data_IF_880342190360
#
_entry.id   IF_880342190360
#
_cell.length_a   1.000
_cell.length_b   1.000
_cell.length_c   1.000
_cell.angle_alpha   90.00
_cell.angle_beta   90.00
_cell.angle_gamma   90.00
#
_symmetry.space_group_name_H-M   'P 1'
#
loop_
_entity.id
_entity.type
_entity.pdbx_description
1 polymer ?
#
# COMPACT_ATOMS: atom_id res chain seq x y z
N UNK A 1 49.94 -50.37 6.63
CA UNK A 1 48.51 -50.10 6.85
C UNK A 1 48.77 -48.99 6.58
N UNK A 2 48.10 -47.66 5.95
CA UNK A 2 47.87 -46.97 5.53
C UNK A 2 46.59 -46.77 5.57
N UNK A 3 45.44 -45.80 6.25
CA UNK A 3 43.94 -45.70 6.35
C UNK A 3 43.88 -44.27 5.26
N UNK A 4 43.58 -44.26 3.98
CA UNK A 4 42.75 -43.25 2.95
C UNK A 4 41.43 -43.02 3.84
N UNK A 5 41.43 -41.55 3.77
CA UNK A 5 40.13 -40.88 4.55
C UNK A 5 39.43 -40.81 3.11
N UNK A 6 37.98 -41.04 3.11
CA UNK A 6 37.32 -40.20 2.37
C UNK A 6 36.14 -39.01 3.20
N UNK A 7 36.71 -37.70 2.90
CA UNK A 7 35.68 -36.84 3.34
C UNK A 7 34.65 -36.99 2.01
N UNK A 8 33.35 -36.84 2.22
CA UNK A 8 32.52 -36.41 1.21
C UNK A 8 32.06 -35.33 0.86
N UNK A 9 32.56 -35.03 0.20
CA UNK A 9 31.80 -33.04 -0.01
C UNK A 9 30.83 -33.64 -0.88
N UNK A 10 29.81 -33.00 -0.34
CA UNK A 10 28.18 -32.83 -0.90
C UNK A 10 28.03 -31.53 -1.53
N UNK A 11 28.41 -31.36 -3.06
CA UNK A 11 28.39 -30.29 -3.59
C UNK A 11 26.86 -29.95 -3.80
N UNK A 12 26.36 -29.52 -2.82
CA UNK A 12 24.51 -28.42 -2.39
C UNK A 12 24.89 -27.53 -3.88
N UNK A 13 24.34 -27.71 -5.20
CA UNK A 13 24.26 -27.56 -6.63
C UNK A 13 23.07 -26.10 -5.91
N UNK A 14 23.51 -25.17 -5.94
CA UNK A 14 22.19 -24.01 -5.95
C UNK A 14 21.37 -23.91 -7.06
N UNK A 15 20.21 -24.34 -6.86
CA UNK A 15 19.36 -23.94 -7.61
C UNK A 15 19.06 -23.01 -8.33
N UNK A 16 19.58 -22.27 -8.45
CA UNK A 16 19.51 -20.55 -8.95
C UNK A 16 19.63 -20.68 -10.53
N UNK A 17 18.60 -21.07 -11.06
CA UNK A 17 19.02 -20.86 -12.52
C UNK A 17 16.97 -20.67 -12.83
N UNK A 18 16.75 -19.96 -13.90
CA UNK A 18 15.56 -19.50 -14.43
C UNK A 18 14.52 -18.25 -13.41
N UNK A 19 15.11 -17.71 -13.07
CA UNK A 19 14.51 -15.99 -12.35
C UNK A 19 15.42 -14.74 -12.89
N UNK A 20 14.61 -14.42 -14.46
CA UNK A 20 15.42 -13.33 -14.86
C UNK A 20 15.20 -12.04 -13.98
N UNK A 21 15.81 -10.63 -14.07
CA UNK A 21 15.89 -9.67 -12.46
C UNK A 21 14.56 -8.99 -12.99
N UNK A 22 13.82 -8.99 -12.22
CA UNK A 22 12.41 -7.67 -12.54
C UNK A 22 13.05 -6.45 -12.58
N UNK A 23 11.95 -5.46 -12.87
CA UNK A 23 12.56 -3.87 -12.99
C UNK A 23 12.89 -3.90 -11.40
N UNK A 24 13.85 -2.83 -11.25
CA UNK A 24 13.87 -2.66 -10.18
C UNK A 24 12.87 -1.06 -9.53
N UNK A 25 11.91 -0.38 -10.65
CA UNK A 25 10.52 0.11 -10.05
C UNK A 25 9.69 -0.67 -9.73
N UNK A 26 9.81 -1.72 -9.46
CA UNK A 26 8.73 -2.70 -9.51
C UNK A 26 8.33 -2.40 -7.00
N UNK A 27 7.38 -2.58 -6.64
CA UNK A 27 7.76 -2.98 -5.37
C UNK A 27 8.11 -3.80 -4.90
N UNK A 28 8.70 -3.70 -3.71
CA UNK A 28 8.73 -5.16 -3.10
C UNK A 28 9.15 -4.69 -1.32
N UNK A 29 8.24 -5.97 -0.81
CA UNK A 29 8.79 -5.90 0.74
C UNK A 29 9.39 -5.10 1.62
N UNK A 30 10.54 -4.45 1.01
CA UNK A 30 11.43 -4.32 1.70
C UNK A 30 12.20 -2.57 1.19
N UNK A 31 11.49 -2.58 0.27
CA UNK A 31 11.93 -1.00 -0.37
C UNK A 31 11.27 0.23 -0.37
N UNK A 32 10.12 0.47 0.19
CA UNK A 32 9.44 1.57 0.41
C UNK A 32 8.78 1.55 1.84
N UNK A 33 8.28 2.92 1.84
CA UNK A 33 7.25 2.99 3.22
C UNK A 33 5.78 3.62 2.28
N UNK A 34 4.76 3.04 3.21
CA UNK A 34 3.14 3.29 2.99
C UNK A 34 2.88 4.21 3.84
N UNK A 35 2.11 5.57 3.40
CA UNK A 35 1.41 6.47 3.78
C UNK A 35 -0.04 6.61 3.89
N UNK A 36 -1.01 5.84 4.69
CA UNK A 36 -1.82 6.00 4.91
C UNK A 36 -2.99 7.32 5.08
N UNK A 37 -3.17 8.04 4.06
CA UNK A 37 -3.71 9.72 4.62
C UNK A 37 -4.96 9.86 4.81
N UNK A 38 -5.16 10.08 5.91
CA UNK A 38 -6.92 10.97 5.93
C UNK A 38 -7.88 10.05 5.48
N UNK A 39 -7.86 8.59 5.97
CA UNK A 39 -9.21 7.66 5.33
C UNK A 39 -10.31 7.92 6.23
N UNK A 40 -10.65 9.05 6.60
CA UNK A 40 -11.87 9.63 7.41
C UNK A 40 -12.77 9.55 6.84
N UNK A 41 -14.19 9.08 8.00
CA UNK A 41 -15.64 9.12 7.26
C UNK A 41 -16.37 10.50 6.66
N UNK A 42 -15.87 11.60 7.06
CA UNK A 42 -16.77 12.45 6.88
C UNK A 42 -16.06 13.22 5.52
N UNK A 43 -14.45 12.75 5.16
CA UNK A 43 -14.22 13.08 3.62
C UNK A 43 -14.33 12.04 2.79
N UNK A 44 -15.04 10.97 3.39
CA UNK A 44 -15.38 9.96 2.33
C UNK A 44 -16.91 10.42 1.68
N UNK A 45 -17.54 11.22 2.44
CA UNK A 45 -19.44 11.57 2.09
C UNK A 45 -19.51 12.56 0.35
N UNK A 46 -17.82 13.35 0.42
CA UNK A 46 -17.80 14.18 -0.64
C UNK A 46 -17.22 13.44 -1.99
N UNK A 47 -17.09 11.85 -1.42
CA UNK A 47 -16.23 11.27 -2.87
C UNK A 47 -17.37 11.40 -3.83
N UNK A 48 -17.03 11.15 -5.27
CA UNK A 48 -17.80 10.93 -6.13
C UNK A 48 -16.91 10.97 -7.14
N UNK A 49 -15.68 10.57 -7.48
CA UNK A 49 -15.22 9.96 -8.67
C UNK A 49 -15.10 8.12 -8.46
N UNK A 50 -15.72 7.97 -7.63
CA UNK A 50 -15.80 6.08 -7.32
C UNK A 50 -16.90 5.89 -6.29
N UNK A 51 -17.22 4.84 -6.16
CA UNK A 51 -18.06 4.04 -5.01
C UNK A 51 -17.62 4.30 -4.28
N UNK A 52 -18.18 4.51 -2.50
CA UNK A 52 -17.44 4.76 -1.49
C UNK A 52 -17.24 2.96 -1.31
N UNK A 53 -17.94 2.04 -1.62
CA UNK A 53 -17.57 0.97 -1.04
C UNK A 53 -16.33 0.22 -2.17
N UNK A 54 -15.74 0.43 -3.22
CA UNK A 54 -14.88 -0.17 -3.99
C UNK A 54 -13.48 0.84 -3.19
N UNK A 55 -14.05 2.38 -2.95
CA UNK A 55 -12.98 3.09 -2.24
C UNK A 55 -11.72 2.44 -0.77
N UNK A 56 -13.55 1.87 -0.15
CA UNK A 56 -12.95 1.60 1.30
C UNK A 56 -12.51 -0.16 1.42
N UNK A 57 -13.26 -1.14 0.22
CA UNK A 57 -12.27 -2.01 -0.04
C UNK A 57 -10.83 -2.00 -0.72
N UNK A 58 -11.04 -0.96 -1.23
CA UNK A 58 -9.24 -0.62 -1.87
C UNK A 58 -8.62 -0.56 -0.98
N UNK A 59 -8.95 0.33 0.31
CA UNK A 59 -8.49 0.74 1.13
C UNK A 59 -7.73 -0.20 2.00
N UNK A 60 -9.10 -0.95 2.51
CA UNK A 60 -8.47 -2.24 3.24
C UNK A 60 -7.74 -3.07 2.96
N UNK A 61 -7.66 -3.55 1.26
CA UNK A 61 -6.71 -4.36 0.72
C UNK A 61 -5.42 -3.43 0.40
N UNK A 62 -4.94 -2.36 0.58
CA UNK A 62 -3.93 -1.56 1.03
C UNK A 62 -3.30 -1.49 2.43
N UNK A 63 -3.94 -1.65 2.92
CA UNK A 63 -3.87 -1.68 4.83
C UNK A 63 -3.55 -3.17 5.43
N UNK A 64 -4.26 -3.97 4.58
CA UNK A 64 -3.87 -5.67 4.83
C UNK A 64 -2.52 -6.05 4.28
N UNK A 65 -2.29 -5.82 2.62
CA UNK A 65 -1.35 -5.76 2.33
C UNK A 65 -0.07 -5.43 2.77
N UNK A 66 0.03 -4.19 3.47
CA UNK A 66 1.28 -3.50 4.31
C UNK A 66 0.91 -4.36 5.57
N UNK A 67 0.38 -5.03 6.70
CA UNK A 67 0.25 -5.79 7.49
C UNK A 67 1.09 -7.56 7.30
N UNK A 68 0.64 -7.79 6.02
CA UNK A 68 0.82 -9.17 5.18
C UNK A 68 2.80 -9.11 4.79
N UNK A 69 2.90 -8.42 4.60
CA UNK A 69 4.21 -8.17 4.39
C UNK A 69 5.03 -6.79 5.40
N UNK A 70 4.70 -6.80 5.86
CA UNK A 70 5.56 -5.94 7.18
C UNK A 70 6.12 -4.50 6.72
N UNK A 71 5.28 -4.30 5.84
CA UNK A 71 5.86 -2.65 5.10
C UNK A 71 5.85 -1.53 6.16
N UNK A 72 6.61 -1.04 6.43
CA UNK A 72 6.69 0.32 7.07
C UNK A 72 6.06 1.27 6.60
N UNK A 73 5.17 1.24 7.54
CA UNK A 73 3.61 2.13 7.07
C UNK A 73 3.36 3.32 8.47
N UNK A 74 2.92 4.38 7.76
CA UNK A 74 2.60 5.44 8.53
C UNK A 74 1.11 6.10 8.60
N UNK A 75 0.24 6.14 9.31
CA UNK A 75 -0.92 6.61 9.28
C UNK A 75 -0.84 7.84 10.02
N UNK A 76 -1.92 8.77 9.00
CA UNK A 76 -2.27 10.33 9.52
C UNK A 76 -3.81 10.45 9.73
N UNK A 77 -4.49 11.54 10.23
CA UNK A 77 -5.59 11.95 10.25
C UNK A 77 -5.56 13.31 10.24
N UNK A 78 -6.27 14.01 9.74
CA UNK A 78 -7.06 15.46 9.79
C UNK A 78 -7.86 15.70 10.29
N UNK A 79 -7.83 16.91 11.30
CA UNK A 79 -9.27 17.47 12.10
C UNK A 79 -9.85 16.27 12.91
N UNK A 80 -9.28 15.61 13.30
CA UNK A 80 -9.80 14.16 13.47
C UNK A 80 -10.71 14.53 14.93
N UNK A 81 -10.75 15.36 15.32
CA UNK A 81 -11.62 15.39 16.90
C UNK A 81 -12.31 17.00 16.61
N UNK A 82 -12.68 17.67 15.46
CA UNK A 82 -13.49 18.73 15.18
C UNK A 82 -14.11 18.43 14.05
N UNK A 83 -13.74 17.93 12.58
CA UNK A 83 -14.33 18.16 11.71
C UNK A 83 -14.32 16.61 10.71
N UNK A 84 -13.07 15.98 10.74
CA UNK A 84 -13.07 15.09 10.01
C UNK A 84 -13.37 13.50 9.89
N UNK A 85 -13.56 13.36 11.66
CA UNK A 85 -14.46 12.39 12.31
C UNK A 85 -13.32 11.25 12.41
N UNK A 86 -13.99 10.15 12.80
CA UNK A 86 -13.34 8.41 13.32
C UNK A 86 -12.47 8.07 11.40
N UNK A 87 -11.49 7.60 11.10
CA UNK A 87 -10.97 6.27 10.82
C UNK A 87 -11.75 5.62 9.91
N UNK A 88 -12.18 5.30 8.78
CA UNK A 88 -12.10 3.83 8.03
C UNK A 88 -12.18 2.75 9.10
N UNK A 89 -13.43 1.74 9.79
CA UNK A 89 -13.12 1.09 10.56
C UNK A 89 -12.07 -0.61 9.80
N UNK A 90 -12.07 -0.45 8.27
CA UNK A 90 -11.04 -1.47 7.70
C UNK A 90 -10.35 -1.29 7.85
N UNK A 91 -9.38 0.57 7.95
CA UNK A 91 -8.13 0.88 8.32
C UNK A 91 -7.73 0.28 9.80
N UNK A 92 -8.79 0.76 10.27
CA UNK A 92 -8.52 0.79 12.17
C UNK A 92 -8.56 -0.49 12.39
N UNK A 93 -8.58 -1.91 11.75
CA UNK A 93 -9.11 -2.96 12.14
C UNK A 93 -7.80 -3.69 11.51
N UNK A 94 -6.90 -3.08 10.89
CA UNK A 94 -5.24 -3.47 11.06
C UNK A 94 -4.46 -2.55 11.70
N UNK A 95 -4.86 -1.18 12.17
CA UNK A 95 -4.03 -0.44 12.54
C UNK A 95 -4.98 0.13 13.46
N UNK A 96 -5.22 -0.73 15.05
CA UNK A 96 -5.82 -0.04 15.61
C UNK A 96 -5.58 0.87 16.82
N UNK A 97 -6.33 2.33 17.06
CA UNK A 97 -6.04 3.10 17.46
C UNK A 97 -5.04 3.30 19.06
N UNK A 98 -5.69 2.35 19.47
CA UNK A 98 -4.88 2.11 20.77
C UNK A 98 -3.46 1.45 20.97
N UNK A 99 -3.22 0.62 19.57
CA UNK A 99 -1.64 0.58 19.81
C UNK A 99 -1.54 0.84 18.32
N UNK A 100 -1.85 1.59 17.46
CA UNK A 100 -0.76 2.75 16.47
C UNK A 100 -1.09 3.98 16.60
N UNK A 101 0.43 4.35 16.79
CA UNK A 101 0.67 6.00 16.72
C UNK A 101 -0.10 6.22 15.61
N UNK A 102 -0.98 7.12 15.32
CA UNK A 102 -1.98 7.59 14.38
C UNK A 102 -1.44 9.23 14.43
N UNK A 103 -1.23 9.45 13.65
CA UNK A 103 -0.55 11.37 13.56
C UNK A 103 -1.52 12.16 13.07
N UNK A 104 -2.35 12.59 14.10
CA UNK A 104 -3.33 14.18 13.62
C UNK A 104 -2.80 14.84 13.96
N UNK A 105 -3.70 15.90 12.42
CA UNK A 105 -2.26 17.36 12.19
C UNK A 105 -3.65 18.12 11.55
N UNK A 106 -3.72 19.50 11.54
CA UNK A 106 -4.99 20.22 10.87
C UNK A 106 -3.90 20.93 9.18
N UNK A 107 -2.96 20.77 8.90
CA UNK A 107 -2.70 21.32 8.11
C UNK A 107 -2.82 19.45 6.84
N UNK A 108 -3.07 20.34 5.93
CA UNK A 108 -3.95 19.47 4.58
C UNK A 108 -2.32 18.40 3.82
N UNK A 109 -1.48 19.38 3.89
CA UNK A 109 -0.50 18.56 3.26
C UNK A 109 0.12 18.11 4.71
N UNK A 110 0.36 17.08 4.59
CA UNK A 110 1.13 16.11 5.64
C UNK A 110 2.63 15.99 5.54
N UNK A 111 3.27 16.63 4.49
CA UNK A 111 4.74 17.01 4.37
C UNK A 111 5.08 18.36 5.10
N UNK A 112 3.76 19.29 5.34
CA UNK A 112 4.31 20.98 5.73
C UNK A 112 4.05 20.52 7.65
N UNK A 113 3.30 19.32 8.16
CA UNK A 113 3.47 18.90 9.42
C UNK A 113 4.64 18.16 9.69
N UNK A 114 5.49 19.27 11.28
CA UNK A 114 6.70 18.44 11.43
C UNK A 114 6.57 17.19 11.64
N UNK A 115 5.32 16.57 12.61
CA UNK A 115 5.48 15.04 13.25
C UNK A 115 5.23 14.11 11.85
N UNK A 116 4.45 14.27 11.27
CA UNK A 116 3.88 13.55 9.68
C UNK A 116 5.40 13.43 8.98
N UNK A 117 6.02 14.52 8.52
CA UNK A 117 7.13 14.89 8.11
C UNK A 117 8.21 13.45 8.77
N UNK A 118 8.35 13.92 9.81
CA UNK A 118 9.49 13.39 10.48
C UNK A 118 9.11 11.73 11.13
N UNK A 119 7.97 11.28 10.99
CA UNK A 119 7.56 10.03 11.03
C UNK A 119 7.48 8.86 9.43
N UNK A 120 7.21 9.95 8.44
CA UNK A 120 7.51 9.07 7.22
C UNK A 120 8.87 9.17 6.76
N UNK A 121 9.84 10.42 6.98
CA UNK A 121 10.86 10.55 6.14
C UNK A 121 11.77 9.50 7.62
N UNK A 122 11.97 9.35 9.23
CA UNK A 122 12.36 8.45 9.81
C UNK A 122 12.05 7.33 9.54
N UNK A 123 11.16 6.70 8.80
CA UNK A 123 11.34 5.28 8.16
C UNK A 123 12.60 4.64 7.11
N UNK A 124 13.03 5.88 6.65
CA UNK A 124 14.80 5.23 5.80
C UNK A 124 14.27 5.37 4.53
N UNK A 125 13.27 4.76 3.94
CA UNK A 125 12.57 4.50 2.54
C UNK A 125 12.67 6.16 1.77
N UNK A 126 13.45 5.41 0.89
CA UNK A 126 13.76 6.86 -0.56
C UNK A 126 12.24 6.19 -1.79
N UNK A 127 11.47 5.25 -1.38
CA UNK A 127 10.09 5.15 -1.91
C UNK A 127 8.99 5.14 -1.55
N UNK A 128 8.18 5.84 -1.12
CA UNK A 128 6.83 6.40 -1.03
C UNK A 128 5.40 5.88 -1.81
N UNK A 129 4.87 4.96 -1.00
CA UNK A 129 3.21 5.06 -1.62
C UNK A 129 2.34 5.75 -0.81
N UNK A 130 1.42 6.48 -1.50
CA UNK A 130 0.86 6.94 -0.67
C UNK A 130 -0.99 6.67 -1.26
N UNK A 131 -1.79 6.71 -0.69
CA UNK A 131 -3.39 6.67 -0.63
C UNK A 131 -4.13 7.13 0.43
N UNK A 132 -5.28 7.83 0.08
CA UNK A 132 -6.01 8.66 1.18
C UNK A 132 -6.53 9.24 0.13
N UNK A 133 -7.32 10.18 1.39
CA UNK A 133 -8.46 11.17 0.78
C UNK A 133 -8.19 12.83 1.26
N UNK A 134 -8.22 13.76 0.25
CA UNK A 134 -8.45 13.54 -0.97
C UNK A 134 -7.23 13.79 -1.75
N UNK A 135 -7.42 13.21 -3.55
CA UNK A 135 -6.26 13.09 -4.08
C UNK A 135 -6.07 14.59 -4.83
N UNK A 136 -7.00 15.69 -4.55
CA UNK A 136 -6.35 17.03 -5.16
C UNK A 136 -5.81 18.01 -3.85
N UNK A 137 -6.04 17.20 -3.07
CA UNK A 137 -5.53 17.92 -1.51
C UNK A 137 -4.54 17.45 -0.72
N UNK A 138 -4.94 16.32 -0.32
CA UNK A 138 -4.34 15.57 0.95
C UNK A 138 -3.26 14.66 0.27
N UNK A 139 -3.03 14.22 -1.34
CA UNK A 139 -2.05 13.61 -1.68
C UNK A 139 -1.28 13.88 -2.65
N UNK A 140 -1.84 15.07 -3.48
CA UNK A 140 -1.06 15.73 -4.14
C UNK A 140 -0.23 16.78 -3.93
N UNK A 141 -0.20 17.57 -2.53
CA UNK A 141 0.56 17.71 -1.62
C UNK A 141 1.89 17.00 -0.93
N UNK A 142 1.87 16.53 -0.49
CA UNK A 142 2.81 15.58 -0.34
C UNK A 142 3.92 15.13 -1.13
N UNK A 143 2.93 14.09 -2.57
CA UNK A 143 3.25 13.85 -3.31
C UNK A 143 4.13 14.77 -4.14
N UNK A 144 4.11 15.64 -4.05
CA UNK A 144 5.04 16.93 -5.10
C UNK A 144 6.27 17.12 -3.71
N UNK A 145 6.09 17.33 -2.74
CA UNK A 145 7.07 17.92 -2.16
C UNK A 145 7.72 16.91 -2.07
N UNK A 146 7.29 15.22 -1.86
CA UNK A 146 8.32 13.76 -1.51
C UNK A 146 9.29 13.92 -2.97
N UNK A 147 8.94 14.23 -4.02
CA UNK A 147 9.56 14.43 -5.24
C UNK A 147 10.40 15.67 -5.10
N UNK A 148 10.22 16.30 -4.45
CA UNK A 148 11.31 17.34 -4.62
C UNK A 148 12.50 17.01 -3.29
N UNK A 149 12.02 16.45 -2.64
CA UNK A 149 13.26 16.30 -1.85
C UNK A 149 13.98 14.46 -2.13
N UNK A 150 13.83 14.27 -3.76
CA UNK A 150 14.24 13.23 -4.45
C UNK A 150 13.87 11.95 -3.79
N UNK A 151 12.54 11.57 -3.57
CA UNK A 151 11.53 10.60 -3.11
C UNK A 151 10.93 9.74 -4.54
N UNK A 152 11.10 8.71 -5.17
CA UNK A 152 10.41 8.02 -5.88
C UNK A 152 9.03 8.11 -5.27
N UNK A 153 7.93 8.41 -5.50
CA UNK A 153 6.37 8.77 -5.15
C UNK A 153 5.60 7.53 -6.32
N UNK A 154 5.20 6.59 -5.55
CA UNK A 154 3.89 6.03 -6.45
C UNK A 154 2.61 6.43 -5.62
N UNK A 155 1.71 6.34 -6.03
CA UNK A 155 -0.18 7.07 -5.45
C UNK A 155 -0.70 5.68 -6.21
N UNK A 156 -1.95 5.30 -5.02
CA UNK A 156 -2.66 4.36 -5.05
C UNK A 156 -4.17 4.89 -5.28
N UNK A 157 -4.64 5.32 -6.35
CA UNK A 157 -5.53 5.71 -6.95
C UNK A 157 -6.88 5.29 -6.93
N UNK A 158 -7.10 4.01 -6.86
CA UNK A 158 -8.40 3.26 -6.84
C UNK A 158 -8.46 3.32 -5.23
N UNK A 159 -7.73 3.70 -4.59
CA UNK A 159 -7.71 3.53 -2.90
C UNK A 159 -7.68 5.00 -2.55
N UNK A 160 -7.93 5.66 -3.39
CA UNK A 160 -7.58 7.41 -3.49
C UNK A 160 -9.14 7.98 -4.32
N UNK A 161 -9.63 9.18 -3.46
CA UNK A 161 -10.91 9.62 -3.51
C UNK A 161 -10.92 10.94 -3.97
N UNK A 162 -11.87 12.12 -4.50
CA UNK A 162 -12.29 13.03 -5.17
C UNK A 162 -13.37 13.80 -5.07
N UNK A 163 -14.00 15.12 -5.00
CA UNK A 163 -15.04 15.28 -4.62
C UNK A 163 -15.94 15.37 -6.28
N UNK A 164 -15.09 15.06 -7.32
CA UNK A 164 -15.39 14.91 -8.88
C UNK A 164 -14.61 14.14 -9.41
N UNK A 165 -14.93 13.55 -10.31
CA UNK A 165 -14.14 12.81 -11.27
C UNK A 165 -12.86 13.80 -11.69
N UNK A 166 -13.37 14.78 -12.40
CA UNK A 166 -12.10 15.73 -12.76
C UNK A 166 -11.39 16.64 -11.59
N UNK A 167 -11.47 16.35 -10.40
CA UNK A 167 -10.62 16.76 -9.12
C UNK A 167 -9.75 15.74 -9.67
N UNK A 168 -10.27 14.30 -9.24
CA UNK A 168 -9.39 13.51 -9.01
C UNK A 168 -8.28 13.26 -10.06
N UNK A 169 -9.08 13.20 -11.69
CA UNK A 169 -8.31 12.94 -12.63
C UNK A 169 -7.22 14.34 -13.24
N UNK A 170 -7.67 15.47 -12.82
CA UNK A 170 -6.93 16.33 -13.10
C UNK A 170 -5.61 16.60 -11.83
N UNK A 171 -5.80 16.18 -10.52
CA UNK A 171 -4.99 15.45 -9.71
C UNK A 171 -3.27 14.89 -9.70
N UNK A 172 -4.68 13.59 -10.44
CA UNK A 172 -3.43 12.43 -11.18
C UNK A 172 -2.75 12.96 -12.01
N UNK A 173 -3.13 13.68 -13.01
CA UNK A 173 -2.37 14.36 -14.45
C UNK A 173 -1.55 15.14 -14.00
N UNK A 174 -1.61 15.89 -12.90
CA UNK A 174 -0.43 16.82 -12.20
C UNK A 174 0.91 16.30 -11.47
N UNK A 175 0.07 15.32 -10.76
CA UNK A 175 0.94 14.36 -10.16
C UNK A 175 2.21 13.31 -10.94
N UNK A 176 1.33 12.70 -11.95
CA UNK A 176 2.73 12.20 -13.12
C UNK A 176 3.15 13.03 -13.88
N UNK A 177 2.82 14.17 -14.32
CA UNK A 177 3.11 15.46 -14.98
C UNK A 177 5.20 15.24 -13.89
N UNK A 178 4.53 15.21 -12.66
CA UNK A 178 5.95 15.67 -11.93
C UNK A 178 6.75 14.64 -11.62
N UNK A 179 6.12 13.26 -12.09
CA UNK A 179 6.91 11.74 -11.91
C UNK A 179 6.85 10.87 -10.83
N UNK A 180 5.27 10.93 -10.16
CA UNK A 180 4.56 10.59 -9.77
C UNK A 180 3.96 9.50 -10.39
N UNK A 181 4.42 7.79 -9.80
CA UNK A 181 3.55 6.43 -10.32
C UNK A 181 2.09 6.56 -10.30
N UNK A 182 1.08 6.30 -11.27
CA UNK A 182 0.22 5.87 -10.72
C UNK A 182 0.01 4.32 -10.63
N UNK A 183 -0.74 3.51 -9.62
CA UNK A 183 -0.83 2.44 -9.53
C UNK A 183 -2.12 2.07 -8.61
N UNK A 184 -3.14 0.99 -8.55
CA UNK A 184 -3.67 0.29 -8.20
C UNK A 184 -3.32 -0.36 -7.17
N UNK A 185 -4.82 -0.84 -6.34
CA UNK A 185 -4.29 -1.35 -4.31
C UNK A 185 -4.12 -3.19 -4.71
N UNK A 186 -4.80 -3.40 -5.52
CA UNK A 186 -4.68 -5.18 -6.17
C UNK A 186 -3.51 -5.24 -6.54
N UNK A 187 -2.98 -4.33 -7.81
CA UNK A 187 -1.52 -4.19 -7.80
C UNK A 187 -0.53 -4.10 -7.27
N UNK A 188 -0.52 -3.45 -6.16
CA UNK A 188 -0.28 -3.13 -5.01
C UNK A 188 0.26 -4.64 -4.53
N UNK A 189 -1.21 -5.12 -3.93
CA UNK A 189 -0.86 -6.54 -3.01
C UNK A 189 -0.02 -7.55 -4.12
N UNK A 190 -0.31 -7.76 -5.33
CA UNK A 190 0.52 -8.95 -6.00
C UNK A 190 1.77 -8.63 -6.62
N UNK A 191 2.46 -6.77 -6.68
CA UNK A 191 3.65 -6.53 -6.67
C UNK A 191 4.59 -7.36 -5.10
N UNK A 192 3.46 -6.83 -4.28
CA UNK A 192 4.54 -7.51 -2.95
C UNK A 192 4.40 -9.49 -3.29
N UNK A 193 3.37 -9.94 -3.19
CA UNK A 193 3.21 -10.94 -3.46
C UNK A 193 4.02 -11.56 -4.59
N UNK A 194 3.57 -10.99 -6.01
CA UNK A 194 4.94 -11.82 -7.33
C UNK A 194 4.61 -13.14 -7.76
N UNK A 195 4.81 -13.77 -7.18
CA UNK A 195 4.81 -15.59 -7.12
C UNK A 195 3.92 -16.51 -6.46
N UNK A 196 3.05 -17.07 -7.19
CA UNK A 196 2.35 -17.95 -6.03
C UNK A 196 2.71 -19.11 -5.93
N UNK A 197 3.79 -19.56 -5.92
CA UNK A 197 5.21 -20.47 -5.14
C UNK A 197 5.68 -20.04 -3.86
N UNK A 198 5.28 -18.87 -3.20
CA UNK A 198 5.61 -18.08 -1.79
C UNK A 198 4.47 -18.52 -0.94
N UNK A 199 4.78 -19.91 -0.52
CA UNK A 199 3.63 -20.39 0.30
C UNK A 199 3.45 -19.54 1.62
N UNK A 200 4.20 -18.90 2.43
CA UNK A 200 4.36 -18.52 3.72
C UNK A 200 3.35 -17.16 3.32
N UNK A 201 3.05 -16.37 2.11
CA UNK A 201 2.29 -15.10 2.31
C UNK A 201 1.20 -15.57 1.47
N UNK A 202 1.07 -17.25 0.96
CA UNK A 202 -0.15 -17.57 -0.14
C UNK A 202 -1.38 -16.97 0.61
N UNK A 203 -1.57 -18.16 1.74
CA UNK A 203 -2.74 -17.73 1.89
C UNK A 203 -3.73 -16.91 3.01
N UNK A 204 -2.94 -16.03 3.42
CA UNK A 204 -3.11 -14.79 4.17
C UNK A 204 -3.49 -13.82 2.85
N UNK A 205 -2.71 -13.66 1.12
CA UNK A 205 -2.63 -13.18 0.53
C UNK A 205 -4.36 -13.04 -0.13
N UNK A 206 -4.33 -14.42 -0.83
CA UNK A 206 -5.95 -14.92 -1.06
C UNK A 206 -6.77 -14.46 -0.05
N UNK A 207 -6.85 -14.68 1.48
CA UNK A 207 -7.76 -14.57 2.41
C UNK A 207 -8.30 -13.18 2.14
N UNK A 208 -7.36 -11.92 1.92
CA UNK A 208 -7.59 -10.64 1.55
C UNK A 208 -8.09 -10.24 0.64
N UNK A 209 -7.71 -11.09 -0.31
CA UNK A 209 -8.70 -10.43 -1.94
C UNK A 209 -10.17 -11.28 -1.90
N UNK A 210 -10.12 -12.28 -1.20
CA UNK A 210 -11.45 -12.56 -0.85
C UNK A 210 -12.46 -11.82 0.00
N UNK A 211 -11.49 -11.05 0.36
CA UNK A 211 -12.47 -10.27 1.37
C UNK A 211 -12.66 -9.20 0.65
N UNK A 212 -11.92 -8.59 0.45
CA UNK A 212 -11.99 -6.83 0.10
C UNK A 212 -11.31 -7.04 -1.77
N UNK A 213 -10.95 -8.02 -2.21
CA UNK A 213 -10.98 -7.79 -3.75
C UNK A 213 -12.02 -7.71 -4.93
N UNK A 214 -13.27 -7.69 -4.39
CA UNK A 214 -14.45 -7.35 -5.44
C UNK A 214 -14.43 -9.29 -6.26
N UNK A 215 -14.67 -8.66 -7.27
CA UNK A 215 -15.13 -9.56 -8.04
C UNK A 215 -14.10 -10.76 -8.33
N UNK A 216 -12.50 -10.53 -8.27
CA UNK A 216 -11.15 -11.49 -8.26
C UNK A 216 -11.45 -12.32 -6.66
N UNK A 217 -11.62 -11.55 -5.60
CA UNK A 217 -11.99 -12.30 -4.17
C UNK A 217 -12.81 -13.29 -4.29
N UNK A 218 -14.74 -13.02 -5.34
CA UNK A 218 -15.17 -13.79 -5.57
C UNK A 218 -14.96 -15.06 -6.55
N UNK A 219 -14.50 -14.94 -7.31
CA UNK A 219 -13.34 -15.98 -8.65
C UNK A 219 -12.46 -17.00 -7.51
N UNK A 220 -11.88 -16.69 -6.23
CA UNK A 220 -10.96 -16.94 -5.61
C UNK A 220 -11.94 -18.53 -4.53
N UNK A 221 -12.97 -17.34 -4.11
CA UNK A 221 -13.62 -18.59 -3.26
C UNK A 221 -14.67 -19.48 -4.48
N UNK A 222 -14.80 -18.98 -5.58
CA UNK A 222 -15.40 -20.26 -6.75
C UNK A 222 -14.23 -21.27 -7.15
N UNK A 223 -13.76 -20.55 -7.13
CA UNK A 223 -12.27 -21.52 -7.41
C UNK A 223 -12.08 -22.80 -6.48
N UNK A 224 -11.63 -22.23 -5.34
CA UNK A 224 -11.62 -23.51 -4.50
C UNK A 224 -12.99 -24.19 -3.80
N UNK A 225 -14.04 -23.79 -3.94
CA UNK A 225 -15.25 -24.65 -3.61
C UNK A 225 -15.53 -25.55 -5.21
N UNK A 226 -15.05 -24.83 -5.69
CA UNK A 226 -16.17 -25.51 -7.19
C UNK A 226 -15.02 -26.84 -8.35
N UNK A 227 -13.68 -26.32 -8.00
CA UNK A 227 -12.16 -26.45 -8.84
C UNK A 227 -11.93 -27.59 -7.94
N UNK A 228 -12.27 -28.77 -8.07
CA UNK A 228 -11.61 -30.22 -7.54
C UNK A 228 -9.51 -29.91 -8.11
N UNK A 229 -9.39 -29.85 -6.65
CA UNK A 229 -7.79 -30.21 -6.52
C UNK A 229 -7.46 -31.26 -6.21
#
# INVERSE_FOLDING_TARGET
MKKLILLSVSLITSLYGFAQKPSPQLLNPTNHTLVLIDYQSQMAFAVKNQSIEVLRNNAALTAGASKIFNIPTVVTTVAAKSFSGPMFPEISSFYPIASTTVIDRTTMNCWEDLNAHKAITGKGKKILVLGGLWTSVCIVGPALSAINEGYTVYVITDASGDVSTEAHDQAVTRMVKAGVQPITSLQYLLELQRDWARSETYNATTDLIKQYGGAYGIGIQYAKEMIKH
#
